data_IF_456414938766
#
_entry.id   IF_456414938766
#
_cell.length_a   1.000
_cell.length_b   1.000
_cell.length_c   1.000
_cell.angle_alpha   90.00
_cell.angle_beta   90.00
_cell.angle_gamma   90.00
#
_symmetry.space_group_name_H-M   'P 1'
#
loop_
_entity.id
_entity.type
_entity.pdbx_description
1 polymer ?
#
# COMPACT_ATOMS: atom_id res chain seq x y z
N UNK A 1 21.00 1.96 -6.76
CA UNK A 1 20.27 2.06 -5.74
C UNK A 1 20.31 2.80 -4.03
N UNK A 2 22.03 2.87 -4.01
CA UNK A 2 21.86 3.74 -2.33
C UNK A 2 21.89 4.91 -2.66
N UNK A 3 22.15 5.34 -4.01
CA UNK A 3 22.15 7.16 -4.07
C UNK A 3 20.39 7.97 -4.08
N UNK A 4 20.10 7.24 -4.87
CA UNK A 4 18.82 7.03 -4.85
C UNK A 4 18.01 6.66 -3.41
N UNK A 5 17.90 5.77 -2.65
CA UNK A 5 17.93 5.89 -0.94
C UNK A 5 18.07 6.86 -0.25
N UNK A 6 19.43 7.73 -0.60
CA UNK A 6 20.29 8.75 0.31
C UNK A 6 19.40 9.74 -0.51
N UNK A 7 18.86 10.00 -1.82
CA UNK A 7 18.52 11.66 -2.03
C UNK A 7 17.02 11.52 -1.49
N UNK A 8 16.12 10.53 -1.41
CA UNK A 8 14.59 10.42 -0.98
C UNK A 8 15.04 10.69 0.71
N UNK A 9 15.80 9.87 1.32
CA UNK A 9 15.89 10.00 2.81
C UNK A 9 16.64 11.59 2.97
N UNK A 10 17.35 12.19 2.50
CA UNK A 10 17.64 13.59 2.31
C UNK A 10 16.49 14.45 2.39
N UNK A 11 15.90 14.52 1.26
CA UNK A 11 14.95 15.03 0.75
C UNK A 11 13.72 15.07 2.33
N UNK A 12 12.99 14.16 2.40
CA UNK A 12 12.34 13.58 3.17
C UNK A 12 12.86 14.70 4.65
N UNK A 13 13.98 13.83 5.19
CA UNK A 13 14.41 15.03 6.59
C UNK A 13 14.59 16.17 6.08
N UNK A 14 15.25 16.59 4.97
CA UNK A 14 14.74 18.48 4.53
C UNK A 14 13.28 19.08 4.59
N UNK A 15 12.82 17.89 4.03
CA UNK A 15 10.84 18.84 4.30
C UNK A 15 10.59 18.23 5.37
N UNK A 16 10.61 17.59 6.14
CA UNK A 16 10.44 17.58 7.90
C UNK A 16 10.88 18.50 8.94
N UNK A 17 12.28 18.44 8.23
CA UNK A 17 13.14 20.01 8.98
C UNK A 17 12.44 21.55 8.89
N UNK A 18 12.16 21.75 7.54
CA UNK A 18 11.87 22.66 6.62
C UNK A 18 10.10 22.93 7.60
N UNK A 19 9.04 22.13 7.89
CA UNK A 19 7.94 22.39 8.29
C UNK A 19 8.05 23.05 9.71
N UNK A 20 9.33 22.27 10.41
CA UNK A 20 9.46 22.50 12.03
C UNK A 20 10.20 23.60 11.97
N UNK A 21 11.14 24.66 11.07
CA UNK A 21 11.94 25.64 11.29
C UNK A 21 10.81 26.77 10.62
N UNK A 22 9.30 26.51 9.76
CA UNK A 22 8.92 27.59 9.23
C UNK A 22 7.67 27.14 10.22
N UNK A 23 7.85 26.58 11.23
CA UNK A 23 6.27 27.05 11.88
C UNK A 23 4.98 26.55 11.26
N UNK A 24 5.21 25.31 10.45
CA UNK A 24 4.03 24.89 9.55
C UNK A 24 3.19 24.67 10.32
N UNK A 25 1.56 25.21 10.02
CA UNK A 25 0.29 25.52 10.80
C UNK A 25 0.11 23.85 9.81
N UNK A 26 -0.10 22.70 10.80
CA UNK A 26 -0.11 21.36 10.24
C UNK A 26 -1.49 21.79 10.98
N UNK A 27 -3.13 21.27 10.14
CA UNK A 27 -4.28 21.18 10.66
C UNK A 27 -4.21 20.49 11.91
N UNK A 28 -4.84 20.66 12.85
CA UNK A 28 -5.25 19.54 14.13
C UNK A 28 -6.32 18.29 13.20
N UNK A 29 -6.20 17.63 14.33
CA UNK A 29 -7.74 16.46 13.90
C UNK A 29 -8.99 17.21 14.61
N UNK A 30 -9.50 17.32 13.17
CA UNK A 30 -11.00 17.59 12.83
C UNK A 30 -11.58 16.27 12.76
N UNK A 31 -12.66 16.26 13.81
CA UNK A 31 -14.13 15.36 13.90
C UNK A 31 -15.29 15.36 12.96
N UNK A 32 -14.49 15.80 11.77
CA UNK A 32 -15.91 16.09 10.58
C UNK A 32 -14.79 15.91 9.73
N UNK A 33 -16.23 15.05 8.61
CA UNK A 33 -15.68 14.58 7.19
C UNK A 33 -15.16 15.70 6.77
N UNK A 34 -14.03 16.21 6.50
CA UNK A 34 -13.58 16.91 4.92
C UNK A 34 -13.60 16.48 3.62
N UNK A 35 -14.30 15.25 3.53
CA UNK A 35 -14.30 14.73 1.64
C UNK A 35 -14.56 15.47 0.86
N UNK A 36 -14.33 16.36 0.25
CA UNK A 36 -14.82 17.34 -0.73
C UNK A 36 -15.77 16.22 -1.64
N UNK A 37 -15.77 15.09 -1.84
CA UNK A 37 -16.89 14.23 -2.54
C UNK A 37 -18.28 13.73 -1.85
N UNK A 38 -18.12 14.21 -0.34
CA UNK A 38 -19.07 13.40 0.27
C UNK A 38 -19.30 12.49 0.98
N UNK A 39 -18.11 11.51 0.43
CA UNK A 39 -18.35 9.93 0.69
C UNK A 39 -17.76 10.19 2.17
N UNK A 40 -17.99 9.12 2.81
CA UNK A 40 -17.72 8.81 4.14
C UNK A 40 -15.99 8.30 4.23
N UNK A 41 -15.39 8.39 5.62
CA UNK A 41 -14.10 8.38 5.86
C UNK A 41 -13.98 6.93 5.75
N UNK A 42 -14.41 5.77 6.31
CA UNK A 42 -14.35 4.31 6.08
C UNK A 42 -15.46 4.36 5.10
N UNK A 43 -15.24 3.00 4.30
CA UNK A 43 -13.42 2.58 4.07
C UNK A 43 -12.26 3.47 3.32
N UNK A 44 -12.68 4.45 2.47
CA UNK A 44 -12.16 5.41 1.43
C UNK A 44 -10.78 5.59 2.26
N UNK A 45 -10.51 6.10 3.67
CA UNK A 45 -9.50 6.46 4.45
C UNK A 45 -8.41 5.54 4.19
N UNK A 46 -9.19 4.64 5.02
CA UNK A 46 -8.29 3.53 5.32
C UNK A 46 -7.37 2.63 3.71
N UNK A 47 -8.24 2.86 2.73
CA UNK A 47 -7.28 2.44 1.46
C UNK A 47 -6.38 3.18 1.06
N UNK A 48 -6.50 4.54 1.36
CA UNK A 48 -5.50 5.62 0.65
C UNK A 48 -4.42 5.67 1.92
N UNK A 49 -4.78 5.75 3.46
CA UNK A 49 -3.66 5.57 4.12
C UNK A 49 -2.36 4.32 4.39
N UNK A 50 -3.24 3.18 3.98
CA UNK A 50 -2.83 1.99 4.55
C UNK A 50 -1.23 1.71 3.51
N UNK A 51 -1.20 2.20 2.49
CA UNK A 51 0.01 2.00 2.05
C UNK A 51 0.85 2.30 2.75
N UNK A 52 0.99 3.50 3.89
CA UNK A 52 2.21 3.79 4.74
C UNK A 52 1.99 2.75 5.71
N UNK A 53 1.03 2.40 5.86
CA UNK A 53 0.79 1.39 7.43
C UNK A 53 1.17 -0.18 7.14
N UNK A 54 0.25 -0.40 6.01
CA UNK A 54 0.04 -2.10 5.71
C UNK A 54 0.11 -1.95 4.11
N UNK A 55 1.31 -2.49 3.80
CA UNK A 55 1.28 -2.85 2.35
C UNK A 55 1.24 -3.89 1.45
N UNK A 56 0.64 -4.33 0.79
CA UNK A 56 0.74 -5.39 -0.39
C UNK A 56 2.23 -5.52 -1.10
N UNK A 57 2.56 -4.87 -1.38
CA UNK A 57 3.87 -4.15 -1.93
C UNK A 57 5.03 -5.27 -1.38
N UNK A 58 5.08 -4.99 0.11
CA UNK A 58 5.69 -5.85 1.26
C UNK A 58 5.91 -7.21 1.07
N UNK A 59 3.93 -7.63 0.72
CA UNK A 59 4.16 -9.21 0.70
C UNK A 59 4.87 -10.00 -0.43
N UNK A 60 5.18 -9.05 -1.92
CA UNK A 60 5.88 -9.24 -2.90
C UNK A 60 7.29 -9.12 -3.05
N UNK A 61 8.09 -8.17 -2.08
CA UNK A 61 8.89 -8.06 -1.72
C UNK A 61 10.10 -8.73 -0.74
N UNK A 62 9.38 -8.87 0.10
CA UNK A 62 9.90 -10.08 1.39
C UNK A 62 10.53 -11.03 1.07
N UNK A 63 10.01 -11.84 0.81
CA UNK A 63 10.32 -13.33 0.24
C UNK A 63 11.42 -12.78 -0.63
N UNK A 64 12.34 -11.85 -1.80
CA UNK A 64 13.39 -11.48 -1.96
C UNK A 64 14.19 -11.06 -1.18
N UNK A 65 13.91 -10.39 -0.25
CA UNK A 65 14.86 -9.29 0.78
C UNK A 65 15.40 -10.34 1.77
N UNK A 66 14.37 -11.35 1.99
CA UNK A 66 15.04 -12.58 2.95
C UNK A 66 16.14 -13.35 2.40
N UNK A 67 15.78 -13.55 1.14
CA UNK A 67 17.32 -13.97 0.68
C UNK A 67 18.39 -13.53 0.31
N UNK A 68 18.58 -12.09 0.41
CA UNK A 68 19.72 -11.24 0.59
C UNK A 68 20.67 -11.05 1.93
N UNK A 69 19.33 -11.51 3.32
CA UNK A 69 19.71 -11.34 4.23
C UNK A 69 21.41 -12.39 4.64
N UNK A 70 21.83 -11.67 5.67
CA UNK A 70 23.19 -12.47 6.14
C UNK A 70 23.28 -13.40 6.83
N UNK A 71 22.13 -12.69 7.71
CA UNK A 71 22.05 -12.92 8.87
C UNK A 71 20.69 -13.04 9.59
N UNK A 72 20.08 -14.05 10.56
CA UNK A 72 18.47 -13.65 10.69
C UNK A 72 18.38 -12.61 11.93
N UNK A 73 19.14 -11.99 12.45
CA UNK A 73 19.05 -11.13 13.47
C UNK A 73 18.86 -9.64 12.71
N UNK A 74 19.43 -9.81 11.12
CA UNK A 74 18.96 -8.39 10.48
C UNK A 74 17.96 -8.79 10.10
N UNK A 75 17.16 -9.58 9.91
CA UNK A 75 15.15 -9.53 9.70
C UNK A 75 14.66 -8.37 10.63
N UNK A 76 15.04 -8.00 11.60
CA UNK A 76 14.08 -7.03 12.56
C UNK A 76 14.58 -5.84 11.97
N UNK A 77 15.70 -5.56 11.56
CA UNK A 77 16.42 -4.17 10.98
C UNK A 77 16.13 -4.26 9.67
N UNK A 78 15.97 -5.34 8.38
CA UNK A 78 15.65 -4.92 7.22
C UNK A 78 13.92 -4.77 7.04
N UNK A 79 13.12 -5.89 7.78
CA UNK A 79 11.62 -5.66 7.70
C UNK A 79 10.84 -4.96 8.88
N UNK A 80 11.30 -4.91 10.21
CA UNK A 80 10.26 -3.24 10.60
C UNK A 80 11.22 -2.15 10.86
N UNK A 81 12.41 -2.31 10.82
CA UNK A 81 12.85 -1.10 10.65
C UNK A 81 12.64 -0.47 9.52
N UNK A 82 12.18 -0.66 7.91
CA UNK A 82 12.23 -0.25 6.92
C UNK A 82 10.08 -0.13 6.76
N UNK A 83 9.96 -0.73 7.48
CA UNK A 83 8.57 -0.30 7.63
C UNK A 83 8.14 1.16 8.40
N UNK A 84 9.09 1.07 9.84
CA UNK A 84 8.81 1.92 10.58
C UNK A 84 9.61 3.75 9.68
N UNK A 85 10.53 2.98 8.89
CA UNK A 85 11.01 4.43 8.42
C UNK A 85 9.87 4.89 7.33
N UNK A 86 9.19 3.97 6.38
CA UNK A 86 8.37 4.08 5.31
C UNK A 86 6.99 4.94 6.55
N UNK A 87 6.51 5.06 7.32
CA UNK A 87 5.64 5.37 7.91
C UNK A 87 6.04 6.67 8.16
N UNK A 88 7.02 6.58 8.93
CA UNK A 88 7.39 8.56 9.00
C UNK A 88 7.81 8.98 7.93
N UNK A 89 8.56 8.93 6.75
CA UNK A 89 8.25 9.49 5.34
C UNK A 89 7.08 9.76 5.06
N UNK A 90 5.81 8.58 5.14
CA UNK A 90 4.94 8.88 4.77
C UNK A 90 3.61 10.24 5.50
N UNK A 91 3.80 10.18 6.88
CA UNK A 91 3.45 11.09 7.42
C UNK A 91 4.23 12.63 7.55
N UNK A 92 5.58 12.58 7.09
CA UNK A 92 6.49 13.43 6.51
C UNK A 92 5.75 14.59 5.56
N UNK A 93 5.49 13.66 4.51
CA UNK A 93 4.74 13.75 3.41
C UNK A 93 3.00 14.67 3.63
N UNK A 94 2.22 13.18 4.35
CA UNK A 94 1.24 14.23 4.32
C UNK A 94 0.91 15.30 5.51
N UNK A 95 1.88 15.61 6.50
CA UNK A 95 2.19 16.91 6.98
C UNK A 95 2.15 18.16 6.07
N UNK A 96 3.39 17.86 5.27
CA UNK A 96 3.73 18.95 4.32
C UNK A 96 2.44 19.03 3.01
N UNK A 97 1.70 18.32 3.10
CA UNK A 97 0.99 18.11 1.83
C UNK A 97 -0.57 19.05 2.31
N UNK A 98 -1.05 18.82 3.69
CA UNK A 98 -1.86 19.51 4.55
C UNK A 98 -1.35 21.13 4.94
N UNK A 99 0.06 21.35 5.10
CA UNK A 99 0.28 22.82 5.22
C UNK A 99 1.02 23.50 4.19
N UNK A 100 1.61 23.01 3.72
CA UNK A 100 1.90 23.71 2.51
C UNK A 100 1.16 24.68 1.57
N UNK A 101 -0.32 24.07 1.17
CA UNK A 101 -1.17 24.22 0.29
C UNK A 101 -2.41 25.37 0.79
N UNK A 102 -2.05 25.73 1.96
CA UNK A 102 -3.52 26.68 2.68
C UNK A 102 -4.88 25.91 3.26
N UNK A 103 -4.78 24.83 2.64
CA UNK A 103 -6.11 23.87 2.66
C UNK A 103 -6.65 23.02 1.73
N UNK A 104 -7.90 21.92 1.55
CA UNK A 104 -7.86 21.07 1.31
C UNK A 104 -8.29 21.48 -0.56
N UNK A 105 -9.08 22.33 -0.72
CA UNK A 105 -9.44 22.89 -2.21
C UNK A 105 -8.44 23.59 -3.04
N UNK A 106 -7.30 24.16 -2.55
CA UNK A 106 -5.92 24.25 -2.85
C UNK A 106 -4.85 23.24 -3.25
N UNK A 107 -4.99 22.21 -2.28
CA UNK A 107 -4.13 20.89 -2.93
C UNK A 107 -5.04 19.94 -3.58
N UNK A 108 -6.37 20.06 -3.76
CA UNK A 108 -7.22 19.21 -5.27
C UNK A 108 -6.55 20.06 -6.50
N UNK A 109 -6.63 21.06 -6.32
CA UNK A 109 -6.24 21.91 -7.38
C UNK A 109 -4.79 21.94 -7.97
N UNK A 110 -3.90 21.39 -7.14
CA UNK A 110 -2.57 21.38 -7.48
C UNK A 110 -2.04 20.36 -8.38
N UNK A 111 -2.35 19.69 -9.02
CA UNK A 111 -2.88 18.82 -10.19
C UNK A 111 -2.47 17.17 -9.49
N UNK A 112 -1.64 16.71 -9.83
CA UNK A 112 -1.30 15.14 -9.79
C UNK A 112 -0.38 15.09 -8.10
N UNK A 113 -0.33 13.99 -7.92
CA UNK A 113 0.82 13.75 -6.76
C UNK A 113 2.23 13.97 -6.98
N UNK A 114 2.92 14.10 -8.31
CA UNK A 114 4.28 14.55 -8.40
C UNK A 114 4.31 15.85 -8.94
N UNK A 115 3.57 16.70 -9.00
CA UNK A 115 3.39 17.81 -9.13
C UNK A 115 3.72 18.42 -7.51
N UNK A 116 2.55 18.04 -6.80
CA UNK A 116 2.50 18.35 -5.42
C UNK A 116 3.46 18.54 -4.89
N UNK A 117 4.12 16.57 -4.87
CA UNK A 117 5.95 16.30 -4.39
C UNK A 117 6.75 17.83 -5.12
N UNK A 118 6.97 17.61 -6.11
CA UNK A 118 7.41 18.67 -6.70
C UNK A 118 6.97 20.27 -6.27
N UNK A 119 6.02 20.82 -5.82
CA UNK A 119 5.95 22.35 -5.28
C UNK A 119 5.98 22.50 -3.85
N UNK A 120 6.18 21.89 -3.04
CA UNK A 120 5.97 21.18 -1.94
C UNK A 120 8.07 21.03 -1.47
N UNK A 121 8.93 19.83 -2.43
CA UNK A 121 9.99 20.32 -2.78
C UNK A 121 11.00 21.84 -2.87
N UNK A 122 10.20 22.09 -4.01
CA UNK A 122 10.94 23.43 -4.25
C UNK A 122 10.40 24.74 -3.42
N UNK A 123 9.56 24.68 -3.05
CA UNK A 123 9.01 25.84 -2.01
C UNK A 123 9.67 25.62 -0.81
N UNK A 124 10.23 24.56 -0.21
CA UNK A 124 10.76 24.16 1.04
C UNK A 124 12.48 24.25 0.98
N UNK A 125 12.82 23.30 0.06
CA UNK A 125 13.99 23.12 -0.04
C UNK A 125 14.66 23.86 -1.49
N UNK A 126 13.85 24.74 -1.76
CA UNK A 126 14.51 25.42 -3.19
C UNK A 126 14.69 24.79 -4.42
N UNK A 127 15.82 25.18 -5.31
CA UNK A 127 16.23 24.26 -6.17
C UNK A 127 16.96 23.02 -6.23
N UNK A 128 17.80 22.94 -4.93
CA UNK A 128 18.25 21.78 -4.92
C UNK A 128 16.93 20.90 -4.14
N UNK A 129 16.16 21.05 -3.52
CA UNK A 129 14.79 20.41 -3.27
C UNK A 129 14.31 19.97 -4.54
N UNK A 130 14.05 21.05 -5.43
CA UNK A 130 13.63 20.41 -6.96
C UNK A 130 14.28 19.39 -7.34
N UNK A 131 15.55 19.19 -7.42
CA UNK A 131 15.99 18.81 -7.42
C UNK A 131 16.50 17.00 -7.50
N UNK A 132 16.29 16.86 -5.85
CA UNK A 132 16.13 15.72 -5.22
C UNK A 132 14.67 15.70 -4.66
N UNK A 133 13.80 15.78 -5.26
CA UNK A 133 12.35 15.39 -5.30
C UNK A 133 12.16 15.15 -6.81
N UNK A 134 12.62 15.60 -8.12
CA UNK A 134 12.78 14.58 -9.31
C UNK A 134 13.72 13.63 -9.41
N UNK A 135 14.82 13.22 -8.74
CA UNK A 135 15.70 11.99 -8.75
C UNK A 135 14.60 11.05 -8.15
N UNK A 136 14.37 11.34 -7.30
CA UNK A 136 13.31 10.97 -5.67
C UNK A 136 12.34 9.99 -6.56
N UNK A 137 11.37 11.09 -7.03
CA UNK A 137 10.27 10.60 -7.42
C UNK A 137 10.50 9.76 -9.28
N UNK A 138 11.32 9.94 -10.04
CA UNK A 138 11.95 9.26 -11.10
C UNK A 138 11.96 7.97 -10.77
N UNK A 139 13.32 8.14 -9.71
CA UNK A 139 14.10 6.89 -9.11
C UNK A 139 13.15 5.68 -8.37
N UNK A 140 12.04 6.33 -7.42
CA UNK A 140 11.63 5.58 -6.63
C UNK A 140 10.28 4.16 -7.48
N UNK A 141 9.57 4.84 -8.58
CA UNK A 141 8.91 4.00 -9.74
C UNK A 141 9.94 2.95 -10.37
N UNK A 142 11.29 3.41 -10.97
CA UNK A 142 11.99 2.44 -11.43
C UNK A 142 12.49 1.38 -10.77
N UNK A 143 12.71 1.60 -9.33
CA UNK A 143 13.22 0.69 -8.57
C UNK A 143 12.81 0.26 -8.04
N UNK A 144 11.14 0.44 -7.96
CA UNK A 144 9.71 -0.71 -7.50
C UNK A 144 9.33 -1.31 -8.58
N UNK A 145 9.26 -0.68 -9.90
CA UNK A 145 9.06 -1.55 -11.06
C UNK A 145 9.76 -2.82 -11.36
N UNK A 146 11.30 -2.44 -11.30
CA UNK A 146 12.32 -3.42 -11.86
C UNK A 146 11.93 -4.83 -10.72
N UNK A 147 11.62 -4.37 -9.77
CA UNK A 147 11.22 -5.36 -8.12
C UNK A 147 10.29 -6.09 -8.38
N UNK A 148 9.00 -5.08 -8.76
CA UNK A 148 7.71 -5.73 -8.67
C UNK A 148 7.88 -6.96 -9.96
N UNK A 149 8.03 -6.00 -11.14
CA UNK A 149 7.81 -7.41 -12.68
C UNK A 149 8.83 -8.92 -12.50
N UNK A 150 10.11 -8.54 -11.34
CA UNK A 150 10.69 -9.65 -10.53
C UNK A 150 9.51 -10.35 -10.26
N UNK A 151 9.22 -10.15 -9.47
CA UNK A 151 8.62 -10.99 -8.20
C UNK A 151 7.40 -11.53 -9.14
N UNK A 152 6.50 -11.02 -9.84
CA UNK A 152 5.45 -11.26 -10.70
C UNK A 152 6.16 -12.26 -11.91
N UNK A 153 7.19 -12.08 -12.40
CA UNK A 153 7.77 -13.60 -13.59
C UNK A 153 8.59 -14.97 -12.08
N UNK A 154 8.70 -14.42 -11.38
CA UNK A 154 9.41 -15.61 -10.31
C UNK A 154 7.69 -16.40 -9.96
N UNK A 155 7.40 -15.43 -9.36
CA UNK A 155 5.67 -15.90 -9.03
C UNK A 155 4.50 -16.79 -10.04
N UNK A 156 5.03 -16.74 -11.26
CA UNK A 156 4.23 -17.07 -11.98
C UNK A 156 5.32 -18.34 -12.54
N UNK A 157 6.66 -18.34 -12.98
CA UNK A 157 7.30 -19.38 -13.29
C UNK A 157 6.90 -20.62 -12.00
N UNK A 158 6.96 -19.89 -10.60
CA UNK A 158 6.86 -20.76 -9.51
C UNK A 158 5.73 -21.50 -9.62
N UNK A 159 4.41 -20.88 -10.00
CA UNK A 159 3.36 -21.47 -10.31
C UNK A 159 3.09 -23.22 -10.89
N UNK A 160 3.44 -22.00 -12.00
CA UNK A 160 3.67 -22.88 -13.25
C UNK A 160 4.57 -23.90 -13.60
N UNK A 161 5.75 -24.02 -12.64
CA UNK A 161 7.27 -24.80 -12.41
C UNK A 161 8.05 -24.83 -13.39
N UNK A 162 8.06 -23.75 -14.09
CA UNK A 162 8.96 -23.36 -15.02
C UNK A 162 9.80 -22.89 -15.19
N UNK A 163 11.33 -23.37 -15.65
CA UNK A 163 12.76 -23.32 -14.76
C UNK A 163 13.22 -21.81 -15.22
N UNK A 164 13.44 -21.09 -14.85
CA UNK A 164 14.32 -19.33 -15.03
C UNK A 164 15.63 -19.90 -14.92
N UNK A 165 16.63 -21.30 -14.84
CA UNK A 165 18.03 -21.16 -15.62
C UNK A 165 17.68 -20.58 -16.99
N UNK A 166 18.08 -20.66 -17.67
CA UNK A 166 17.59 -20.08 -18.84
C UNK A 166 17.06 -18.82 -19.47
N UNK A 167 17.98 -18.08 -20.20
CA UNK A 167 17.65 -16.40 -20.13
C UNK A 167 16.33 -16.33 -21.20
N UNK A 168 16.40 -17.26 -22.19
CA UNK A 168 14.89 -17.09 -22.98
C UNK A 168 13.75 -17.62 -22.14
N UNK A 169 13.92 -18.51 -21.09
CA UNK A 169 12.70 -19.09 -20.30
C UNK A 169 12.22 -17.53 -19.25
N UNK A 170 13.07 -16.57 -18.83
CA UNK A 170 13.45 -15.66 -18.40
C UNK A 170 12.10 -14.37 -19.05
N UNK A 171 12.69 -14.45 -20.47
CA UNK A 171 12.26 -13.75 -21.72
C UNK A 171 10.36 -14.16 -22.18
N UNK A 172 10.43 -15.09 -21.94
CA UNK A 172 9.19 -15.92 -22.30
C UNK A 172 8.20 -15.39 -21.17
N UNK A 173 8.26 -15.74 -20.08
CA UNK A 173 7.49 -14.97 -19.04
C UNK A 173 7.60 -13.57 -18.74
N UNK A 174 8.77 -12.77 -18.95
CA UNK A 174 8.55 -11.58 -18.44
C UNK A 174 8.01 -10.16 -19.48
N UNK A 175 8.14 -10.90 -20.98
CA UNK A 175 7.30 -9.48 -22.53
C UNK A 175 6.23 -9.83 -22.03
N UNK A 176 5.33 -10.80 -22.00
CA UNK A 176 3.87 -10.80 -21.77
C UNK A 176 3.64 -10.03 -20.55
N UNK A 177 4.78 -10.18 -19.35
CA UNK A 177 4.24 -8.77 -17.84
C UNK A 177 4.62 -7.83 -18.36
N UNK A 178 5.78 -7.17 -19.29
CA UNK A 178 6.25 -6.15 -19.94
C UNK A 178 4.97 -5.67 -20.78
N UNK A 179 4.49 -6.08 -21.98
CA UNK A 179 3.24 -5.59 -22.94
C UNK A 179 2.20 -5.15 -21.16
N UNK A 180 1.65 -6.07 -20.73
CA UNK A 180 0.77 -5.64 -19.91
C UNK A 180 1.04 -4.63 -19.27
N UNK A 181 1.98 -4.64 -18.82
CA UNK A 181 2.46 -3.06 -18.05
C UNK A 181 2.43 -1.69 -19.05
N UNK A 182 3.20 -2.02 -20.35
CA UNK A 182 2.90 -1.02 -21.31
C UNK A 182 1.52 -0.53 -21.76
N UNK A 183 0.44 -1.46 -21.54
CA UNK A 183 -0.82 -1.45 -22.13
C UNK A 183 -1.85 -0.30 -20.91
N UNK A 184 -1.27 -0.59 -19.88
CA UNK A 184 -2.09 0.02 -18.72
C UNK A 184 -0.99 1.40 -18.41
N UNK A 185 -0.36 1.87 -19.07
CA UNK A 185 -0.03 3.03 -19.33
C UNK A 185 -0.81 4.09 -20.14
N UNK A 186 -1.56 3.52 -21.12
CA UNK A 186 -2.51 3.96 -21.71
C UNK A 186 -4.29 4.30 -20.90
N UNK A 187 -3.91 3.89 -20.01
CA UNK A 187 -5.11 3.84 -19.16
C UNK A 187 -5.08 4.74 -18.01
N UNK A 188 -6.31 6.12 -17.89
CA UNK A 188 -6.27 7.06 -17.39
C UNK A 188 -5.30 6.79 -16.02
N UNK A 189 -4.56 7.30 -15.57
CA UNK A 189 -3.97 7.21 -13.99
C UNK A 189 -5.08 7.07 -12.93
N UNK A 190 -5.84 7.81 -12.70
CA UNK A 190 -6.73 7.88 -11.74
C UNK A 190 -7.69 6.80 -11.98
N UNK A 191 -7.69 5.82 -12.42
CA UNK A 191 -8.31 4.94 -12.43
C UNK A 191 -7.30 3.64 -12.04
N UNK A 192 -6.30 3.73 -12.97
CA UNK A 192 -5.17 2.46 -12.51
C UNK A 192 -4.88 2.70 -11.13
N UNK A 193 -4.78 3.92 -10.69
CA UNK A 193 -4.09 4.46 -9.26
C UNK A 193 -4.98 3.65 -7.79
N UNK A 194 -6.80 3.65 -8.39
CA UNK A 194 -7.69 3.52 -7.51
C UNK A 194 -7.96 1.64 -7.17
N UNK A 195 -7.61 1.33 -8.68
CA UNK A 195 -7.79 -0.20 -9.09
C UNK A 195 -5.92 -0.58 -8.45
N UNK A 196 -5.16 -0.03 -8.15
CA UNK A 196 -3.47 -0.30 -7.53
C UNK A 196 -3.91 -0.17 -5.96
N UNK A 197 -4.44 0.61 -5.71
CA UNK A 197 -4.79 0.45 -4.06
C UNK A 197 -5.54 -0.66 -3.47
N UNK A 198 -6.72 -0.61 -3.98
CA UNK A 198 -7.47 -1.79 -3.59
C UNK A 198 -6.81 -3.31 -3.17
N UNK A 199 -6.17 -3.60 -4.55
CA UNK A 199 -5.37 -4.60 -5.22
C UNK A 199 -4.26 -4.42 -3.96
N UNK A 200 -3.38 -3.68 -3.63
CA UNK A 200 -2.64 -3.75 -3.06
C UNK A 200 -2.72 -4.05 -1.69
N UNK A 201 -3.93 -3.08 -0.61
CA UNK A 201 -4.46 -3.70 0.41
C UNK A 201 -4.82 -5.20 0.13
N UNK A 202 -5.74 -5.39 -0.54
CA UNK A 202 -6.76 -7.09 -0.64
C UNK A 202 -4.74 -8.05 -0.38
N UNK A 203 -4.12 -7.20 -1.49
CA UNK A 203 -2.58 -8.72 -1.17
C UNK A 203 -2.33 -8.67 -0.09
N UNK A 204 -2.51 -7.39 1.16
CA UNK A 204 -1.75 -7.12 1.83
C UNK A 204 -2.86 -8.05 3.16
N UNK A 205 -3.85 -7.83 3.04
CA UNK A 205 -4.84 -8.93 4.21
C UNK A 205 -4.74 -10.23 3.75
N UNK A 206 -4.18 -10.80 2.42
CA UNK A 206 -4.17 -12.13 2.54
C UNK A 206 -2.91 -12.52 2.97
N UNK A 207 -1.58 -11.41 3.01
CA UNK A 207 -0.41 -11.68 3.64
C UNK A 207 -0.71 -11.90 4.91
N UNK A 208 -1.91 -10.60 5.92
CA UNK A 208 -2.02 -10.91 7.25
C UNK A 208 -2.49 -12.67 7.43
N UNK A 209 -3.44 -13.13 6.95
CA UNK A 209 -4.14 -14.22 7.12
C UNK A 209 -3.19 -15.38 7.25
N UNK A 210 -1.87 -15.10 6.20
CA UNK A 210 -0.78 -16.31 6.02
C UNK A 210 -0.42 -16.09 6.84
N UNK A 211 0.40 -15.60 8.05
CA UNK A 211 0.54 -14.52 9.18
C UNK A 211 0.07 -15.35 10.42
N UNK A 212 -1.30 -15.05 10.02
CA UNK A 212 -2.29 -15.68 11.30
C UNK A 212 -1.66 -17.27 11.34
N UNK A 213 -2.19 -18.18 9.87
CA UNK A 213 -1.90 -19.41 10.05
C UNK A 213 -0.49 -19.58 10.36
N UNK A 214 0.28 -19.37 9.68
CA UNK A 214 1.85 -19.31 10.18
C UNK A 214 1.88 -19.27 11.63
N UNK A 215 1.50 -18.13 12.22
CA UNK A 215 1.82 -18.19 14.21
C UNK A 215 1.15 -19.13 15.31
N UNK A 216 -0.38 -18.95 14.14
CA UNK A 216 -0.68 -20.58 14.82
C UNK A 216 -0.30 -21.94 14.74
N UNK A 217 0.25 -22.14 13.45
CA UNK A 217 0.97 -23.40 13.87
C UNK A 217 2.16 -23.88 14.13
N UNK A 218 2.73 -22.30 14.29
CA UNK A 218 4.26 -22.47 15.62
C UNK A 218 3.83 -22.30 17.15
N UNK A 219 2.68 -22.34 17.60
CA UNK A 219 2.28 -21.82 18.82
C UNK A 219 2.33 -20.69 19.96
N UNK A 220 2.40 -19.83 18.27
CA UNK A 220 3.11 -18.26 18.61
C UNK A 220 1.51 -17.53 18.78
N UNK A 221 1.42 -16.29 19.56
CA UNK A 221 0.73 -15.42 19.66
C UNK A 221 0.11 -14.68 18.55
N UNK A 222 -1.07 -15.25 17.19
CA UNK A 222 -1.40 -15.51 16.46
C UNK A 222 -2.59 -14.18 16.32
N UNK A 223 -2.67 -13.88 17.52
CA UNK A 223 -3.62 -12.62 17.77
C UNK A 223 -3.25 -11.45 17.06
N UNK A 224 -1.93 -11.08 17.66
CA UNK A 224 -1.09 -9.90 17.23
C UNK A 224 -1.45 -9.12 15.31
N UNK A 225 -1.71 -10.83 14.31
CA UNK A 225 -1.97 -10.82 13.35
C UNK A 225 -3.14 -10.62 12.81
N UNK A 226 -4.19 -11.31 13.78
CA UNK A 226 -5.84 -11.72 13.36
C UNK A 226 -6.74 -10.05 13.42
N UNK A 227 -6.16 -9.43 14.46
CA UNK A 227 -6.95 -8.21 14.56
C UNK A 227 -7.15 -7.68 13.56
N UNK A 228 -5.40 -7.01 13.02
CA UNK A 228 -5.40 -6.21 11.53
C UNK A 228 -5.91 -7.15 10.40
N UNK A 229 -5.76 -8.53 10.30
CA UNK A 229 -6.57 -9.01 9.35
C UNK A 229 -7.94 -8.99 8.91
N UNK A 230 -8.64 -9.05 10.35
CA UNK A 230 -10.11 -8.85 10.25
C UNK A 230 -10.50 -7.40 9.61
N UNK A 231 -10.00 -6.72 10.54
CA UNK A 231 -10.41 -5.19 10.35
C UNK A 231 -9.68 -5.12 8.67
N UNK A 232 -8.52 -5.10 8.18
CA UNK A 232 -8.04 -5.17 6.84
C UNK A 232 -9.23 -5.76 5.79
N UNK A 233 -9.80 -6.88 6.06
CA UNK A 233 -11.03 -7.95 5.36
C UNK A 233 -11.90 -6.78 5.47
N UNK A 234 -12.79 -6.33 6.09
CA UNK A 234 -14.10 -5.23 6.42
C UNK A 234 -13.89 -4.14 5.48
N UNK A 235 -12.08 -3.57 5.49
CA UNK A 235 -11.62 -2.10 4.77
C UNK A 235 -11.84 -2.83 3.20
N UNK A 236 -10.83 -3.57 2.94
CA UNK A 236 -11.20 -4.56 1.53
C UNK A 236 -12.34 -4.52 1.03
N UNK A 237 -13.14 -5.03 1.49
CA UNK A 237 -14.75 -5.64 1.24
C UNK A 237 -15.43 -5.06 1.34
N UNK A 238 -15.74 -3.93 1.69
CA UNK A 238 -15.96 -2.89 2.36
C UNK A 238 -16.02 -1.77 0.46
N UNK A 239 -14.74 -1.71 0.54
CA UNK A 239 -14.04 -0.30 -0.87
C UNK A 239 -14.80 -1.18 -1.91
N UNK A 240 -14.72 -2.42 -1.99
CA UNK A 240 -14.76 -3.22 -3.77
C UNK A 240 -16.55 -2.82 -3.83
N UNK A 241 -16.99 -2.99 -2.81
CA UNK A 241 -18.83 -2.58 -2.81
C UNK A 241 -19.11 -1.59 -3.35
N UNK A 242 -18.39 -0.98 -2.18
CA UNK A 242 -18.76 0.60 -2.38
C UNK A 242 -18.40 1.49 -3.36
N UNK A 243 -17.06 1.04 -3.89
CA UNK A 243 -16.27 1.90 -4.48
C UNK A 243 -16.61 2.32 -6.00
N UNK A 244 -16.63 3.24 -7.02
CA UNK A 244 -16.58 3.60 -8.75
C UNK A 244 -16.36 2.50 -9.17
N UNK A 245 -15.14 1.77 -9.41
CA UNK A 245 -14.37 1.10 -9.67
C UNK A 245 -15.01 -0.55 -9.00
N UNK A 246 -15.74 -1.18 -8.44
CA UNK A 246 -16.30 -1.80 -7.96
C UNK A 246 -17.67 -2.18 -8.10
N UNK A 247 -18.18 -2.34 -7.46
CA UNK A 247 -19.62 -3.01 -7.31
C UNK A 247 -20.62 -2.08 -7.38
N UNK A 248 -20.10 -1.04 -7.05
CA UNK A 248 -21.49 0.35 -6.86
C UNK A 248 -22.42 0.07 -8.20
N UNK A 249 -22.09 -0.46 -8.98
CA UNK A 249 -22.95 -0.05 -10.25
C UNK A 249 -24.25 -1.83 -10.18
N UNK A 250 -23.91 -2.01 -9.24
CA UNK A 250 -25.16 -3.39 -9.34
C UNK A 250 -25.81 -2.99 -8.38
N UNK A 251 -25.97 -1.44 -7.92
CA UNK A 251 -27.11 -1.03 -6.77
C UNK A 251 -27.82 -0.13 -7.06
N UNK A 252 -27.69 0.01 -8.53
CA UNK A 252 -28.25 1.43 -8.82
C UNK A 252 -28.59 2.49 -8.64
N UNK A 253 -29.58 3.47 -8.67
CA UNK A 253 -30.15 4.41 -8.45
C UNK A 253 -30.35 4.94 -6.62
N UNK A 254 -29.49 3.97 -5.67
CA UNK A 254 -29.74 4.13 -4.34
C UNK A 254 -28.39 5.36 -3.84
N UNK A 255 -29.01 5.68 -2.99
CA UNK A 255 -27.70 6.62 -2.12
C UNK A 255 -26.87 6.25 -1.73
N UNK A 256 -25.68 6.56 -1.95
CA UNK A 256 -23.98 6.16 -1.80
C UNK A 256 -24.27 5.68 -0.34
N UNK A 257 -25.14 6.70 0.58
CA UNK A 257 -24.72 6.29 1.71
C UNK A 257 -25.49 5.47 1.99
N UNK A 258 -25.84 4.95 1.60
CA UNK A 258 -26.81 3.31 1.90
C UNK A 258 -25.71 2.19 1.45
N UNK A 259 -25.30 2.33 0.28
CA UNK A 259 -24.40 1.48 -0.24
C UNK A 259 -23.56 1.07 1.11
N UNK A 260 -23.07 2.60 1.30
CA UNK A 260 -21.51 1.98 2.05
C UNK A 260 -22.02 1.50 3.31
N UNK A 261 -23.33 1.41 3.95
CA UNK A 261 -23.68 0.72 4.94
C UNK A 261 -23.69 -0.44 4.88
N UNK A 262 -24.49 -0.99 3.71
CA UNK A 262 -24.44 -2.59 3.03
C UNK A 262 -22.86 -2.81 2.76
N UNK A 263 -22.16 -2.23 2.28
CA UNK A 263 -21.16 -2.85 1.73
C UNK A 263 -19.99 -3.18 3.34
N UNK A 264 -20.36 -2.46 4.48
CA UNK A 264 -19.71 -2.21 5.47
C UNK A 264 -20.53 -3.61 6.56
N UNK A 265 -21.92 -3.72 6.56
CA UNK A 265 -21.92 -5.08 6.86
C UNK A 265 -21.59 -6.44 6.31
N UNK A 266 -22.02 -6.33 4.43
CA UNK A 266 -21.04 -7.49 3.96
C UNK A 266 -19.37 -7.44 4.19
N UNK A 267 -18.47 -6.66 4.56
CA UNK A 267 -17.50 -6.77 5.18
C UNK A 267 -17.39 -7.07 6.67
N UNK A 268 -17.88 -7.29 6.90
CA UNK A 268 -18.04 -7.78 8.28
C UNK A 268 -18.63 -9.17 8.26
N UNK A 269 -19.54 -9.64 7.92
CA UNK A 269 -19.77 -11.31 7.34
C UNK A 269 -18.88 -11.66 6.66
N UNK A 270 -18.31 -10.86 5.76
CA UNK A 270 -16.73 -12.11 4.95
C UNK A 270 -15.86 -11.97 6.24
N UNK A 271 -15.40 -11.43 6.97
CA UNK A 271 -14.57 -10.89 8.30
C UNK A 271 -15.00 -12.08 9.29
N UNK A 272 -15.80 -12.40 9.51
CA UNK A 272 -16.54 -13.04 10.33
C UNK A 272 -16.50 -15.03 9.64
N UNK A 273 -16.45 -14.81 8.22
CA UNK A 273 -16.26 -15.98 7.52
C UNK A 273 -15.13 -16.39 7.34
N UNK A 274 -14.63 -15.84 7.49
CA UNK A 274 -12.80 -15.88 6.88
C UNK A 274 -12.25 -16.35 8.28
N UNK A 275 -12.66 -15.12 9.71
CA UNK A 275 -12.00 -15.95 11.25
C UNK A 275 -12.73 -17.35 11.63
N UNK A 276 -14.13 -17.70 11.45
CA UNK A 276 -14.82 -18.92 11.53
C UNK A 276 -13.53 -20.32 10.75
N UNK A 277 -13.62 -19.72 9.41
CA UNK A 277 -12.69 -20.98 8.65
C UNK A 277 -11.79 -21.16 9.14
N UNK A 278 -11.00 -20.15 9.89
CA UNK A 278 -9.62 -20.01 10.23
C UNK A 278 -9.86 -20.85 11.24
N UNK A 279 -10.59 -20.77 12.41
CA UNK A 279 -10.60 -21.63 14.03
C UNK A 279 -11.02 -23.30 13.63
N UNK A 280 -12.11 -23.00 12.58
CA UNK A 280 -12.33 -24.15 12.34
C UNK A 280 -11.09 -25.16 11.73
N UNK A 281 -10.47 -24.71 10.97
CA UNK A 281 -9.19 -25.42 10.30
C UNK A 281 -7.95 -25.50 11.27
N UNK A 282 -7.57 -24.90 12.06
CA UNK A 282 -7.30 -24.85 13.02
C UNK A 282 -7.35 -25.88 14.06
N UNK A 283 -8.77 -25.94 14.37
CA UNK A 283 -9.18 -27.21 15.39
C UNK A 283 -8.80 -28.55 14.54
N UNK A 284 -8.90 -28.87 13.65
CA UNK A 284 -8.70 -29.86 12.90
C UNK A 284 -7.41 -30.28 12.64
N UNK A 285 -6.53 -29.37 12.41
CA UNK A 285 -5.07 -29.59 12.46
C UNK A 285 -4.61 -30.01 14.01
N UNK A 286 -5.10 -29.12 15.09
CA UNK A 286 -4.66 -30.08 16.88
C UNK A 286 -4.80 -31.48 16.89
N UNK A 287 -6.23 -32.16 16.12
CA UNK A 287 -6.44 -32.91 16.02
C UNK A 287 -6.19 -34.34 15.59
N UNK A 288 -5.06 -33.96 14.72
CA UNK A 288 -4.60 -34.46 13.94
C UNK A 288 -3.50 -34.84 14.29
N UNK A 289 -2.50 -33.90 15.40
CA UNK A 289 -1.29 -33.85 15.53
C UNK A 289 -1.61 -34.53 17.01
N UNK A 290 -2.11 -34.96 17.71
CA UNK A 290 -2.12 -35.34 19.01
C UNK A 290 -2.79 -37.53 18.53
#
# INVERSE_FOLDING_TARGET
>A
YPIFGLSLLVMAVGIGGGLIITNANIPEIAFVNMNPTGRSVFPYLCITIACGAISGFHATQSPMMARCLRTEKDGRKVFYGAMISEGIIALIWAAAAMSFFGGIPQLAEAGTAAVVVNKISVGILGKVGGALALLGVVACPITSGDTAFRSARLTIADSLKYKQGPIVNRFIVAIPLFVIGVALCFIPFNVVWRYFGWSNQTLATIALWAAVKYLANRGKNYWIALIPAMFMTVVVTSYIVAAPEGFVRFFGDKDIKVIEHIAIIIGCVVSLGCTAGFFMTNKKSNLITE
#
